data_IF_952124586446
#
_entry.id   IF_952124586446
#
_cell.length_a   1.000
_cell.length_b   1.000
_cell.length_c   1.000
_cell.angle_alpha   90.00
_cell.angle_beta   90.00
_cell.angle_gamma   90.00
#
_symmetry.space_group_name_H-M   'P 1'
#
loop_
_entity.id
_entity.type
_entity.pdbx_description
1 polymer ?
#
# COMPACT_ATOMS: atom_id res chain seq x y z
N UNK A 1 7.52 0.11 22.20
CA UNK A 1 7.25 0.51 20.61
C UNK A 1 8.85 -0.02 20.18
N UNK A 2 9.85 -0.11 21.18
CA UNK A 2 11.43 -0.47 20.85
C UNK A 2 11.35 -1.86 20.64
N UNK A 3 10.78 -2.99 21.58
CA UNK A 3 10.56 -4.49 21.09
C UNK A 3 9.45 -4.50 19.81
N UNK A 4 8.63 -3.46 19.40
CA UNK A 4 7.94 -4.00 18.20
C UNK A 4 8.88 -3.56 16.95
N UNK A 5 9.73 -2.23 17.11
CA UNK A 5 10.89 -2.08 16.18
C UNK A 5 12.25 -3.02 16.06
N UNK A 6 12.34 -4.21 17.05
CA UNK A 6 13.45 -4.54 16.91
C UNK A 6 12.60 -6.07 15.89
N UNK A 7 11.21 -6.42 16.19
CA UNK A 7 10.31 -7.22 15.61
C UNK A 7 10.47 -6.89 14.05
N UNK A 8 10.52 -5.82 13.86
CA UNK A 8 10.81 -5.09 12.22
C UNK A 8 8.93 -5.33 11.88
N UNK A 9 8.37 -4.70 12.55
CA UNK A 9 7.06 -5.08 12.77
C UNK A 9 6.47 -3.05 11.41
N UNK A 10 5.83 -3.67 10.29
CA UNK A 10 5.59 -2.60 9.20
C UNK A 10 4.56 -2.06 9.58
N UNK A 11 3.40 -2.84 10.39
CA UNK A 11 2.11 -2.34 10.03
C UNK A 11 1.84 -2.25 11.63
N UNK A 12 1.00 -1.51 12.19
CA UNK A 12 0.45 -1.26 13.76
C UNK A 12 -1.27 -0.94 13.12
N UNK A 13 -2.26 -1.72 13.75
CA UNK A 13 -3.79 -1.76 14.00
C UNK A 13 -4.14 -1.68 14.81
N UNK A 14 -4.43 -0.43 15.44
CA UNK A 14 -5.50 0.10 16.71
C UNK A 14 -6.94 -0.39 16.49
N UNK A 15 -7.02 -1.36 17.76
CA UNK A 15 -8.60 -1.57 17.26
C UNK A 15 -9.13 -1.04 19.02
N UNK A 16 -10.22 -0.44 18.71
CA UNK A 16 -10.90 0.22 19.09
C UNK A 16 -12.00 1.78 18.30
N UNK A 17 -12.80 2.14 19.31
CA UNK A 17 -14.14 3.50 18.91
C UNK A 17 -12.61 5.06 18.54
N UNK A 18 -11.66 5.02 19.10
CA UNK A 18 -10.89 5.61 19.47
C UNK A 18 -9.91 5.47 18.67
N UNK A 19 -8.59 6.39 18.24
CA UNK A 19 -7.51 6.48 18.07
C UNK A 19 -6.58 7.10 18.53
N UNK A 20 -6.53 6.59 20.24
CA UNK A 20 -5.79 7.07 21.65
C UNK A 20 -4.28 6.54 21.22
N UNK A 21 -4.28 5.02 20.71
CA UNK A 21 -3.11 4.74 20.79
C UNK A 21 -2.06 5.19 19.25
N UNK A 22 -2.45 5.48 18.06
CA UNK A 22 -1.96 5.81 17.06
C UNK A 22 -1.09 6.87 17.23
N UNK A 23 -1.24 8.00 17.79
CA UNK A 23 -0.64 8.93 18.57
C UNK A 23 0.90 8.42 19.20
N UNK A 24 0.74 7.96 20.14
CA UNK A 24 1.74 7.28 21.23
C UNK A 24 2.42 6.45 20.38
N UNK A 25 2.44 5.46 19.48
CA UNK A 25 3.14 4.77 18.40
C UNK A 25 3.85 5.92 17.50
N UNK A 26 3.31 6.92 16.88
CA UNK A 26 4.07 7.75 16.50
C UNK A 26 5.23 8.60 17.59
N UNK A 27 5.29 8.83 18.17
CA UNK A 27 5.77 9.55 19.45
C UNK A 27 6.93 8.49 20.03
N UNK A 28 6.49 7.18 20.38
CA UNK A 28 7.52 6.50 21.00
C UNK A 28 8.27 5.41 20.45
N UNK A 29 8.18 5.64 18.67
CA UNK A 29 8.72 4.98 18.19
C UNK A 29 10.14 5.48 18.15
N UNK A 30 11.17 4.27 18.52
CA UNK A 30 12.72 4.35 18.38
C UNK A 30 13.32 5.43 17.12
N UNK A 31 13.83 6.45 17.12
CA UNK A 31 15.04 6.99 16.07
C UNK A 31 16.02 5.30 15.55
N UNK A 32 16.41 4.99 16.53
CA UNK A 32 17.81 3.89 16.36
C UNK A 32 16.96 2.78 15.70
N UNK A 33 15.94 2.73 15.24
CA UNK A 33 15.11 1.33 14.35
C UNK A 33 16.37 1.20 12.79
N UNK A 34 17.69 0.03 13.12
CA UNK A 34 18.12 0.09 12.15
C UNK A 34 17.65 -0.75 10.94
N UNK A 35 16.96 0.70 10.00
CA UNK A 35 16.43 0.24 8.79
C UNK A 35 15.05 -0.15 8.54
N UNK A 36 14.40 -0.16 9.79
CA UNK A 36 12.56 -0.24 9.49
C UNK A 36 12.16 1.39 10.01
N UNK A 37 11.68 1.59 9.02
CA UNK A 37 11.27 2.69 8.63
C UNK A 37 9.38 3.21 9.77
N UNK A 38 9.22 4.24 10.54
CA UNK A 38 7.87 3.70 11.32
C UNK A 38 7.21 3.05 10.38
N UNK A 39 6.21 2.19 11.08
CA UNK A 39 5.20 1.30 10.39
C UNK A 39 4.09 2.13 10.38
N UNK A 40 3.08 1.39 9.53
CA UNK A 40 1.77 2.07 9.31
C UNK A 40 0.95 2.00 10.31
N UNK A 41 0.51 3.22 10.86
CA UNK A 41 -0.37 3.13 12.09
C UNK A 41 -1.92 3.30 11.34
N UNK A 42 -2.86 2.59 11.87
CA UNK A 42 -4.14 2.47 11.06
C UNK A 42 -5.19 2.09 12.65
N UNK A 43 -6.08 3.02 12.53
CA UNK A 43 -7.44 2.68 13.57
C UNK A 43 -8.24 1.92 12.54
N UNK A 44 -9.06 0.92 13.02
CA UNK A 44 -9.95 0.16 12.62
C UNK A 44 -11.31 0.45 12.40
N UNK A 45 -11.64 1.42 13.06
CA UNK A 45 -12.89 2.60 13.11
C UNK A 45 -12.55 3.80 13.19
N UNK A 46 -11.31 4.62 12.60
CA UNK A 46 -11.01 5.91 12.54
C UNK A 46 -11.59 6.67 13.74
N UNK A 47 -11.69 8.03 13.66
CA UNK A 47 -12.02 8.94 14.35
C UNK A 47 -13.11 9.80 13.93
N UNK A 48 -13.39 9.18 12.69
CA UNK A 48 -14.62 10.12 12.11
C UNK A 48 -15.88 9.25 12.41
N UNK A 49 -17.24 10.05 12.79
CA UNK A 49 -18.49 8.98 13.06
C UNK A 49 -19.17 8.50 12.04
N UNK A 50 -18.52 8.34 10.67
CA UNK A 50 -19.43 7.96 9.85
C UNK A 50 -18.75 5.91 9.44
N UNK A 51 -19.29 5.36 9.20
CA UNK A 51 -19.63 4.31 8.89
C UNK A 51 -18.57 3.73 7.99
N UNK A 52 -17.99 4.16 7.39
CA UNK A 52 -16.83 3.95 6.84
C UNK A 52 -15.28 3.30 7.38
N UNK A 53 -15.14 3.71 8.17
CA UNK A 53 -13.48 4.00 9.20
C UNK A 53 -13.30 2.35 8.83
N UNK A 54 -13.67 1.22 9.11
CA UNK A 54 -13.56 0.10 8.76
C UNK A 54 -12.81 0.01 7.51
N UNK A 55 -13.71 0.58 5.98
CA UNK A 55 -13.55 0.21 4.91
C UNK A 55 -12.00 0.79 4.92
N UNK A 56 -11.76 2.07 5.60
CA UNK A 56 -10.46 2.73 5.50
C UNK A 56 -9.34 2.20 5.76
N UNK A 57 -9.39 1.68 7.15
CA UNK A 57 -8.10 0.90 7.86
C UNK A 57 -8.38 -0.46 7.08
N UNK A 58 -9.35 -0.89 6.39
CA UNK A 58 -8.72 -2.40 5.00
C UNK A 58 -7.88 -2.01 4.29
N UNK A 59 -8.06 -0.65 3.34
CA UNK A 59 -7.68 0.34 2.61
C UNK A 59 -6.01 0.46 2.56
N UNK A 60 -5.92 1.24 3.75
CA UNK A 60 -4.68 1.50 4.64
C UNK A 60 -3.74 0.42 4.46
N UNK A 61 -4.54 -0.69 5.39
CA UNK A 61 -3.33 -2.27 5.55
C UNK A 61 -3.46 -2.86 3.77
N UNK A 62 -3.77 -2.67 2.68
CA UNK A 62 -3.50 -3.16 1.73
C UNK A 62 -2.71 -2.27 1.05
N UNK A 63 -2.73 -1.40 1.73
CA UNK A 63 -1.49 -0.22 0.38
C UNK A 63 -0.50 -0.65 1.51
N UNK A 64 -0.45 -1.11 2.32
CA UNK A 64 0.77 -1.09 3.61
C UNK A 64 1.15 -2.36 3.09
N UNK A 65 0.45 -3.13 2.43
CA UNK A 65 1.15 -4.60 1.88
C UNK A 65 0.66 -5.84 2.74
N UNK A 66 -0.29 -5.75 3.37
CA UNK A 66 -1.10 -7.11 3.85
C UNK A 66 -1.92 -7.60 2.87
N UNK A 67 -1.92 -9.14 2.44
CA UNK A 67 -2.95 -9.71 2.35
C UNK A 67 -3.80 -9.72 2.60
N UNK A 68 -4.78 -8.93 2.21
CA UNK A 68 -6.43 -8.91 2.44
C UNK A 68 -7.10 -10.30 2.00
N UNK A 69 -8.21 -10.98 2.74
CA UNK A 69 -8.82 -11.59 1.90
C UNK A 69 -9.84 -10.77 2.05
N UNK A 70 -9.89 -10.87 0.43
CA UNK A 70 -11.51 -10.00 -0.07
C UNK A 70 -12.74 -10.46 0.17
N UNK A 71 -12.48 -11.78 0.07
CA UNK A 71 -13.34 -13.66 0.17
C UNK A 71 -14.14 -12.83 1.12
N UNK A 72 -12.97 -12.91 2.55
CA UNK A 72 -13.85 -12.51 4.06
C UNK A 72 -14.41 -11.57 3.74
N UNK A 73 -13.71 -10.21 3.54
CA UNK A 73 -14.02 -8.83 3.56
C UNK A 73 -16.14 -8.72 2.96
N UNK A 74 -16.27 -9.62 2.10
CA UNK A 74 -17.77 -9.22 1.33
C UNK A 74 -18.37 -10.69 2.08
N UNK A 75 -17.83 -11.64 2.95
CA UNK A 75 -18.51 -12.79 3.58
C UNK A 75 -20.29 -12.53 3.47
N UNK A 76 -20.91 -13.39 3.04
CA UNK A 76 -22.52 -13.32 3.27
C UNK A 76 -22.97 -12.26 1.85
N UNK A 77 -22.14 -11.48 1.04
CA UNK A 77 -22.73 -11.15 -0.47
C UNK A 77 -22.62 -11.39 -1.56
N UNK A 78 -23.79 -11.09 -2.31
CA UNK A 78 -23.97 -11.41 -3.79
C UNK A 78 -23.23 -9.96 -4.57
N UNK A 79 -21.91 -10.60 -5.15
CA UNK A 79 -21.37 -9.82 -6.15
C UNK A 79 -21.06 -10.23 -7.36
N UNK A 80 -21.31 -9.57 -8.46
CA UNK A 80 -20.74 -9.79 -9.80
C UNK A 80 -19.69 -9.13 -10.34
N UNK A 81 -18.80 -10.20 -11.28
CA UNK A 81 -17.80 -9.74 -12.05
C UNK A 81 -18.51 -8.47 -13.12
N UNK A 82 -17.53 -7.29 -13.38
CA UNK A 82 -17.94 -6.08 -14.14
C UNK A 82 -17.01 -6.11 -15.18
N UNK A 83 -17.06 -5.92 -16.04
CA UNK A 83 -15.64 -5.26 -16.97
C UNK A 83 -15.58 -4.01 -16.05
N UNK A 84 -13.62 -3.87 -16.20
CA UNK A 84 -13.01 -3.11 -15.83
C UNK A 84 -12.09 -2.37 -17.04
N UNK A 85 -11.84 -1.26 -16.88
CA UNK A 85 -10.70 -0.71 -18.03
C UNK A 85 -9.22 -1.14 -17.61
N UNK A 86 -8.80 -1.82 -18.73
CA UNK A 86 -7.49 -2.75 -18.86
C UNK A 86 -6.40 -2.09 -18.25
N UNK A 87 -5.13 -2.58 -17.44
CA UNK A 87 -4.42 -2.26 -16.93
C UNK A 87 -3.49 -0.83 -18.23
N UNK A 88 -3.22 0.36 -17.33
CA UNK A 88 -2.67 1.48 -18.35
C UNK A 88 -1.12 1.25 -18.51
N UNK A 89 -0.80 0.40 -18.96
CA UNK A 89 0.75 0.27 -19.37
C UNK A 89 1.75 2.00 -19.84
N UNK A 90 2.31 1.92 -18.99
CA UNK A 90 3.57 3.13 -18.79
C UNK A 90 4.02 2.92 -19.98
N UNK A 91 3.70 3.02 -21.22
CA UNK A 91 4.23 3.01 -22.42
C UNK A 91 5.51 3.12 -22.55
N UNK A 92 6.62 2.77 -23.34
CA UNK A 92 7.85 3.02 -23.68
C UNK A 92 8.08 2.83 -25.15
N UNK A 93 8.68 3.21 -26.32
CA UNK A 93 9.71 2.71 -27.58
C UNK A 93 10.89 1.76 -27.16
N UNK A 94 10.48 0.83 -27.62
CA UNK A 94 11.93 -0.05 -27.69
C UNK A 94 11.71 -0.51 -28.75
N UNK A 95 12.69 0.07 -29.44
CA UNK A 95 13.43 -0.56 -30.82
C UNK A 95 15.10 -0.28 -31.35
N UNK A 96 15.34 -1.25 -31.88
CA UNK A 96 16.97 -1.31 -32.39
C UNK A 96 16.78 -0.60 -33.61
N UNK A 97 17.94 0.31 -33.69
CA UNK A 97 17.46 0.84 -34.85
C UNK A 97 18.88 0.39 -35.70
N UNK A 98 18.12 0.31 -37.24
CA UNK A 98 18.94 -0.20 -38.34
C UNK A 98 20.90 0.99 -38.32
N UNK A 99 21.71 0.54 -38.20
CA UNK A 99 22.43 0.97 -38.51
C UNK A 99 22.97 1.24 -40.15
N UNK A 100 22.62 2.97 -40.45
CA UNK A 100 22.79 3.25 -41.72
C UNK A 100 24.16 2.56 -42.34
N UNK A 101 23.50 2.33 -43.82
CA UNK A 101 24.20 1.99 -44.81
C UNK A 101 25.32 2.83 -44.90
N UNK A 102 26.82 2.70 -45.19
CA UNK A 102 27.72 3.53 -45.61
C UNK A 102 27.23 4.33 -47.06
N UNK A 103 27.08 5.44 -46.99
CA UNK A 103 27.26 6.29 -48.25
C UNK A 103 28.26 5.88 -49.24
N UNK A 104 27.52 5.68 -50.32
CA UNK A 104 28.78 5.28 -51.86
C UNK A 104 28.61 6.74 -52.43
N UNK A 105 29.41 7.61 -52.23
CA UNK A 105 29.80 8.95 -52.87
C UNK A 105 30.37 8.10 -54.42
N UNK A 106 29.78 8.44 -55.65
CA UNK A 106 30.18 8.27 -56.75
C UNK A 106 30.77 9.64 -57.34
N UNK A 107 32.12 9.77 -57.98
CA UNK A 107 32.45 11.07 -58.81
C UNK A 107 32.15 10.67 -59.93
#
# INVERSE_FOLDING_TARGET
METLAELDVQVVVEIGPDAVLGPMVASAWPESADGAGMPVVLSSLGASQDDDGFTEAVAGAYEAGLAISFAGLFAGETRSRVSLPSYPFQRRRHWIEARPAPSVVER
#
